data_IF_799514637554
#
_entry.id   IF_799514637554
#
_cell.length_a   1.000
_cell.length_b   1.000
_cell.length_c   1.000
_cell.angle_alpha   90.00
_cell.angle_beta   90.00
_cell.angle_gamma   90.00
#
_symmetry.space_group_name_H-M   'P 1'
#
loop_
_entity.id
_entity.type
_entity.pdbx_description
1 polymer ?
#
# COMPACT_ATOMS: atom_id res chain seq x y z
N UNK A 1 15.18 9.17 8.19
CA UNK A 1 16.26 9.40 7.33
C UNK A 1 17.32 8.75 7.83
N UNK A 2 17.53 7.95 9.14
CA UNK A 2 18.60 7.60 9.69
C UNK A 2 18.60 5.97 9.12
N UNK A 3 17.37 5.21 8.70
CA UNK A 3 17.17 3.96 7.86
C UNK A 3 17.85 4.00 6.69
N UNK A 4 17.26 5.17 5.87
CA UNK A 4 18.04 5.36 5.18
C UNK A 4 19.32 5.40 4.87
N UNK A 5 19.92 6.56 5.35
CA UNK A 5 21.18 6.31 5.96
C UNK A 5 22.16 5.22 5.78
N UNK A 6 21.40 4.42 6.81
CA UNK A 6 22.16 2.81 7.16
C UNK A 6 22.21 1.66 5.95
N UNK A 7 20.98 1.58 4.89
CA UNK A 7 20.76 1.53 3.93
C UNK A 7 21.97 1.21 3.09
N UNK A 8 22.33 2.85 3.00
CA UNK A 8 23.26 3.30 2.07
C UNK A 8 25.06 2.47 2.41
N UNK A 9 25.11 2.95 3.72
CA UNK A 9 26.01 2.27 4.02
C UNK A 9 26.43 0.32 3.98
N UNK A 10 24.96 -0.58 4.19
CA UNK A 10 25.16 -1.63 4.20
C UNK A 10 25.14 -2.03 2.74
N UNK A 11 24.64 -1.84 1.81
CA UNK A 11 25.21 -1.48 -0.03
C UNK A 11 26.60 -1.44 -0.03
N UNK A 12 27.39 -1.29 0.52
CA UNK A 12 29.10 -1.04 1.00
C UNK A 12 29.57 -2.13 1.66
N UNK A 13 28.92 -1.90 2.52
CA UNK A 13 29.98 -2.80 3.66
C UNK A 13 29.08 -4.15 4.26
N UNK A 14 27.88 -4.34 3.37
CA UNK A 14 27.37 -5.64 3.48
C UNK A 14 27.29 -5.88 5.06
N UNK A 15 26.52 -5.40 5.86
CA UNK A 15 26.47 -5.51 7.73
C UNK A 15 25.00 -6.42 7.72
N UNK A 16 24.26 -6.18 6.84
CA UNK A 16 22.79 -7.16 7.14
C UNK A 16 23.11 -8.25 6.36
N UNK A 17 21.88 -9.41 6.64
CA UNK A 17 21.67 -10.41 5.93
C UNK A 17 20.62 -10.05 5.03
N UNK A 18 20.25 -10.63 4.49
CA UNK A 18 19.05 -10.31 3.44
C UNK A 18 17.21 -10.02 4.15
N UNK A 19 16.76 -10.93 5.23
CA UNK A 19 15.44 -10.51 6.51
C UNK A 19 15.68 -9.32 6.66
N UNK A 20 17.30 -9.10 7.54
CA UNK A 20 17.30 -7.66 8.19
C UNK A 20 17.23 -6.10 7.01
N UNK A 21 17.72 -6.54 6.42
CA UNK A 21 17.66 -5.50 4.79
C UNK A 21 16.56 -5.16 4.66
N UNK A 22 15.53 -6.02 4.18
CA UNK A 22 14.39 -5.75 3.84
C UNK A 22 13.46 -5.07 4.70
N UNK A 23 13.38 -5.93 6.02
CA UNK A 23 12.48 -4.92 7.08
C UNK A 23 12.97 -3.77 7.24
N UNK A 24 14.34 -3.34 7.26
CA UNK A 24 14.50 -2.02 7.43
C UNK A 24 14.29 -1.00 5.78
N UNK A 25 14.14 -1.59 4.73
CA UNK A 25 13.85 -0.72 3.85
C UNK A 25 12.48 -0.46 3.85
N UNK A 26 11.72 -1.54 4.28
CA UNK A 26 10.49 -1.33 4.58
C UNK A 26 10.04 -0.24 5.56
N UNK A 27 10.67 -0.03 6.66
CA UNK A 27 11.09 1.00 7.86
C UNK A 27 10.87 2.31 7.18
N UNK A 28 12.00 2.49 6.26
CA UNK A 28 12.40 3.54 5.38
C UNK A 28 11.47 4.06 4.34
N UNK A 29 10.72 2.91 3.62
CA UNK A 29 9.70 3.49 2.88
C UNK A 29 8.02 3.81 3.58
N UNK A 30 8.31 3.52 4.81
CA UNK A 30 7.08 3.97 6.05
C UNK A 30 7.36 5.47 6.23
N UNK A 31 8.57 5.46 6.62
CA UNK A 31 8.97 6.94 7.18
C UNK A 31 9.22 7.76 5.87
N UNK A 32 9.04 7.08 4.78
CA UNK A 32 9.36 8.60 3.90
C UNK A 32 7.90 8.83 3.24
N UNK A 33 6.96 7.92 3.35
CA UNK A 33 4.92 7.90 3.10
C UNK A 33 4.80 8.68 4.24
N UNK A 34 5.25 8.55 5.42
CA UNK A 34 4.45 9.16 6.20
C UNK A 34 5.28 11.12 6.50
N UNK A 35 6.91 11.66 5.83
CA UNK A 35 6.77 12.57 5.38
C UNK A 35 6.28 13.37 4.53
N UNK A 36 5.81 12.60 3.46
CA UNK A 36 4.72 12.85 2.51
C UNK A 36 3.78 13.31 2.82
N UNK A 37 3.20 12.33 3.91
CA UNK A 37 1.68 12.49 4.47
C UNK A 37 1.60 13.78 5.17
N UNK A 38 2.88 14.29 6.01
CA UNK A 38 3.06 15.46 6.53
C UNK A 38 3.43 16.61 5.93
N UNK A 39 3.28 16.82 4.65
CA UNK A 39 3.29 17.61 3.84
C UNK A 39 4.83 18.08 2.83
N UNK A 40 5.65 17.48 3.11
CA UNK A 40 7.05 17.42 2.71
C UNK A 40 6.18 16.97 1.07
N UNK A 41 7.21 17.61 0.25
CA UNK A 41 7.42 17.80 -1.33
C UNK A 41 8.40 16.79 -1.75
N UNK A 42 7.85 16.07 -2.94
CA UNK A 42 9.48 15.21 -3.37
C UNK A 42 10.04 15.50 -3.60
N UNK A 43 10.46 16.67 -4.38
CA UNK A 43 11.67 17.38 -4.62
C UNK A 43 12.49 17.72 -2.90
N UNK A 44 11.58 17.97 -1.80
CA UNK A 44 12.67 18.38 -0.36
C UNK A 44 12.77 16.98 -0.03
N UNK A 45 12.02 15.93 0.40
CA UNK A 45 12.70 14.69 0.44
C UNK A 45 13.50 14.13 -0.60
N UNK A 46 13.26 14.02 -1.81
CA UNK A 46 14.55 13.57 -2.67
C UNK A 46 16.15 14.27 -1.96
N UNK A 47 15.99 15.95 -2.17
CA UNK A 47 17.27 16.46 -1.78
C UNK A 47 17.72 16.17 -0.35
N UNK A 48 16.89 15.90 0.61
CA UNK A 48 16.76 14.83 2.11
C UNK A 48 18.00 13.58 2.13
N UNK A 49 17.09 12.42 1.69
CA UNK A 49 17.59 11.41 0.79
C UNK A 49 19.08 11.90 0.37
N UNK A 50 19.03 12.42 -0.70
CA UNK A 50 20.59 12.98 -1.35
C UNK A 50 21.55 13.00 -0.83
N UNK A 51 21.32 13.81 0.54
CA UNK A 51 22.35 14.38 1.42
C UNK A 51 22.81 13.24 2.55
N UNK A 52 21.73 12.88 2.63
CA UNK A 52 21.92 11.60 4.02
C UNK A 52 22.16 10.78 3.21
N UNK A 53 22.48 10.18 1.97
CA UNK A 53 23.48 9.23 1.01
C UNK A 53 24.46 9.71 0.97
N UNK A 54 24.86 11.09 0.50
CA UNK A 54 26.10 11.48 0.83
C UNK A 54 26.71 11.70 2.30
N UNK A 55 26.38 11.57 3.08
CA UNK A 55 26.57 11.61 4.80
C UNK A 55 26.89 10.28 4.85
N UNK A 56 25.99 9.20 4.12
CA UNK A 56 26.45 7.98 4.82
C UNK A 56 27.76 7.36 3.79
N UNK A 57 28.10 8.02 2.71
CA UNK A 57 29.13 7.19 1.98
C UNK A 57 30.73 8.11 2.30
N UNK A 58 30.44 8.74 3.50
CA UNK A 58 31.43 9.29 4.24
C UNK A 58 32.25 8.11 5.19
N UNK A 59 31.26 7.46 5.72
CA UNK A 59 31.35 6.94 6.95
C UNK A 59 31.54 5.41 6.72
N UNK A 60 32.83 4.78 7.31
CA UNK A 60 33.85 3.94 8.03
C UNK A 60 33.23 2.50 8.01
N UNK A 61 33.13 1.67 7.05
CA UNK A 61 32.56 0.54 7.58
C UNK A 61 32.79 -0.25 9.23
N UNK A 62 34.04 0.42 9.88
CA UNK A 62 33.93 -0.32 11.35
C UNK A 62 33.36 0.76 12.06
N UNK A 63 32.88 1.75 11.74
CA UNK A 63 32.04 2.87 12.89
C UNK A 63 31.44 2.40 13.77
N UNK A 64 31.44 2.84 14.90
CA UNK A 64 30.63 1.61 16.07
C UNK A 64 29.62 2.13 16.14
N UNK A 65 29.26 2.81 15.56
CA UNK A 65 27.60 3.68 14.92
C UNK A 65 26.49 2.72 13.74
N UNK A 66 28.05 2.49 13.24
CA UNK A 66 27.03 1.49 11.75
C UNK A 66 26.45 -0.07 12.87
N UNK A 67 28.10 -0.27 13.67
CA UNK A 67 27.56 -1.53 14.32
C UNK A 67 26.42 -1.74 15.38
N UNK A 68 25.96 -0.76 15.89
CA UNK A 68 25.05 -0.58 16.88
C UNK A 68 23.11 -0.54 15.87
N UNK A 69 23.34 0.34 14.59
CA UNK A 69 22.72 0.20 13.80
C UNK A 69 22.29 -0.77 13.18
N UNK A 70 23.27 -1.76 12.95
CA UNK A 70 23.20 -3.23 12.51
C UNK A 70 22.24 -4.07 13.40
N UNK A 71 22.83 -4.20 15.08
CA UNK A 71 22.39 -4.86 16.11
C UNK A 71 20.99 -4.57 15.99
N UNK A 72 20.36 -2.99 15.95
CA UNK A 72 18.79 -2.69 15.49
C UNK A 72 18.10 -3.23 14.66
N UNK A 73 19.08 -2.84 13.66
CA UNK A 73 18.07 -3.40 12.74
C UNK A 73 17.68 -5.59 12.92
N UNK A 74 18.86 -6.15 13.13
CA UNK A 74 18.49 -7.17 13.60
C UNK A 74 17.54 -7.56 14.16
N UNK A 75 17.44 -7.21 15.92
CA UNK A 75 16.61 -6.86 16.64
C UNK A 75 15.10 -6.40 16.31
N UNK A 76 15.22 -6.01 15.65
CA UNK A 76 13.70 -5.34 14.66
C UNK A 76 13.63 -6.22 13.73
N UNK A 77 14.15 -6.96 13.08
CA UNK A 77 13.55 -8.05 12.19
C UNK A 77 13.28 -9.12 12.87
N UNK A 78 14.04 -9.19 13.86
CA UNK A 78 13.72 -10.75 14.67
C UNK A 78 12.04 -10.40 15.64
N UNK A 79 11.47 -9.52 16.03
CA UNK A 79 10.32 -8.56 16.16
C UNK A 79 9.61 -9.10 15.36
N UNK A 80 9.83 -8.07 13.94
CA UNK A 80 8.99 -8.29 12.64
C UNK A 80 8.75 -9.15 12.19
N UNK A 81 9.37 -10.83 11.80
CA UNK A 81 9.28 -11.85 11.12
C UNK A 81 8.52 -12.34 11.85
N UNK A 82 8.35 -12.60 13.33
CA UNK A 82 6.97 -13.50 14.01
C UNK A 82 5.88 -12.55 14.18
N UNK A 83 6.00 -11.08 13.79
CA UNK A 83 4.53 -10.36 13.47
C UNK A 83 3.61 -11.14 12.66
N UNK A 84 2.62 -11.81 12.72
CA UNK A 84 1.34 -12.17 11.88
C UNK A 84 0.56 -11.37 11.21
N UNK A 85 0.38 -10.39 11.97
CA UNK A 85 -0.45 -8.81 11.34
C UNK A 85 0.15 -7.67 11.87
N UNK A 86 0.05 -6.79 10.56
CA UNK A 86 0.45 -5.64 10.95
C UNK A 86 -0.25 -4.23 10.03
N UNK A 87 -0.56 -3.44 10.71
CA UNK A 87 -1.23 -2.38 10.32
C UNK A 87 -0.15 -0.85 9.47
N UNK A 88 -0.38 -0.72 8.34
CA UNK A 88 0.18 0.59 7.24
C UNK A 88 -0.67 1.32 7.26
N UNK A 89 -0.03 2.68 7.61
CA UNK A 89 -1.33 3.46 7.63
C UNK A 89 -1.35 4.80 6.31
N UNK A 90 -2.13 4.58 5.93
CA UNK A 90 -2.58 6.51 5.78
C UNK A 90 -2.64 7.47 6.08
N UNK A 91 -3.21 8.61 5.77
CA UNK A 91 -3.90 9.67 6.31
C UNK A 91 -5.47 9.93 6.54
N UNK A 92 -6.26 9.02 5.83
CA UNK A 92 -7.49 9.00 6.56
C UNK A 92 -7.82 7.02 6.99
N UNK A 93 -7.20 6.29 6.08
CA UNK A 93 -7.40 4.58 6.04
C UNK A 93 -6.03 3.92 6.10
N UNK A 94 -6.48 2.68 6.77
CA UNK A 94 -4.96 1.77 7.34
C UNK A 94 -5.45 0.46 6.08
N UNK A 95 -4.17 0.20 5.70
CA UNK A 95 -4.34 -1.78 5.68
C UNK A 95 -3.89 -2.21 6.50
N UNK A 96 -4.66 -3.73 6.42
CA UNK A 96 -4.40 -4.55 7.18
C UNK A 96 -3.76 -5.59 6.69
N UNK A 97 -2.22 -6.30 6.97
CA UNK A 97 -1.88 -7.40 5.99
C UNK A 97 -1.74 -8.19 6.99
N UNK A 98 -1.91 -9.85 6.96
CA UNK A 98 -1.97 -10.74 7.16
C UNK A 98 -1.01 -11.85 6.51
N UNK A 99 -0.03 -12.42 7.60
CA UNK A 99 -0.04 -13.88 7.24
C UNK A 99 -0.01 -15.06 7.04
N UNK A 100 -1.33 -15.02 7.69
CA UNK A 100 -2.12 -16.44 7.47
C UNK A 100 -3.17 -15.61 6.42
N UNK A 101 -4.43 -16.26 6.30
CA UNK A 101 -5.56 -15.89 5.63
C UNK A 101 -6.58 -16.24 6.31
N UNK A 102 -7.31 -14.67 6.33
CA UNK A 102 -8.62 -15.01 7.05
C UNK A 102 -9.76 -15.68 6.45
N UNK A 103 -10.53 -16.01 7.53
CA UNK A 103 -11.85 -16.54 7.24
C UNK A 103 -12.73 -16.14 6.08
N UNK A 104 -12.46 -14.40 5.59
CA UNK A 104 -12.75 -14.43 4.13
C UNK A 104 -11.63 -14.15 3.26
N UNK A 105 -10.74 -15.14 2.97
CA UNK A 105 -9.72 -14.58 2.32
C UNK A 105 -8.87 -13.92 2.16
N UNK A 106 -8.55 -12.74 3.47
CA UNK A 106 -8.23 -11.41 3.03
C UNK A 106 -6.72 -12.08 3.57
N UNK A 107 -5.73 -11.47 2.81
CA UNK A 107 -4.27 -11.14 3.60
C UNK A 107 -3.71 -9.63 3.07
N UNK A 108 -4.47 -8.80 2.66
CA UNK A 108 -4.29 -7.42 2.45
C UNK A 108 -5.18 -7.02 2.36
N UNK A 109 -6.04 -6.17 3.20
CA UNK A 109 -7.55 -5.56 3.09
C UNK A 109 -7.23 -3.91 3.66
N UNK A 110 -7.83 -3.04 2.99
CA UNK A 110 -8.19 -1.72 3.57
C UNK A 110 -9.87 -1.70 3.08
N UNK A 111 -10.82 -1.67 4.65
CA UNK A 111 -12.43 -1.23 4.98
C UNK A 111 -12.26 0.09 4.57
N UNK A 112 -13.21 0.33 3.66
CA UNK A 112 -13.44 1.41 2.27
C UNK A 112 -14.76 2.10 3.61
N UNK A 113 -15.55 1.71 4.24
CA UNK A 113 -16.33 2.10 4.80
C UNK A 113 -17.17 0.71 5.47
N UNK A 114 -18.60 0.69 6.20
CA UNK A 114 -19.58 -0.43 6.47
C UNK A 114 -19.89 -1.41 5.41
N UNK A 115 -19.66 -1.09 4.76
CA UNK A 115 -20.33 -1.30 3.02
C UNK A 115 -19.45 -2.51 2.07
N UNK A 116 -18.07 -2.03 1.91
CA UNK A 116 -17.26 -2.30 1.25
C UNK A 116 -15.52 -2.73 1.56
N UNK A 117 -15.10 -4.00 1.07
CA UNK A 117 -14.09 -3.98 1.76
C UNK A 117 -12.76 -4.31 0.08
N UNK A 118 -11.88 -3.71 0.21
CA UNK A 118 -10.85 -3.95 -0.93
C UNK A 118 -9.29 -4.34 -0.77
N UNK A 119 -8.67 -5.36 -1.43
CA UNK A 119 -7.12 -5.81 -1.37
C UNK A 119 -6.98 -7.10 -2.12
N UNK A 120 -5.81 -7.98 -1.11
CA UNK A 120 -5.89 -8.68 -1.60
C UNK A 120 -6.06 -9.71 -0.96
N UNK A 121 -7.27 -11.11 -1.56
CA UNK A 121 -7.67 -12.26 -0.90
C UNK A 121 -6.64 -13.53 -1.85
N UNK A 122 -6.94 -14.19 -1.19
CA UNK A 122 -5.90 -15.94 -1.64
C UNK A 122 -6.68 -16.77 -1.16
N UNK A 123 -7.37 -17.59 -2.39
CA UNK A 123 -8.29 -18.48 -2.40
C UNK A 123 -7.70 -19.18 -3.11
N UNK A 124 -7.71 -20.58 -2.90
CA UNK A 124 -6.78 -21.88 -3.27
C UNK A 124 -5.05 -21.70 -3.57
N UNK A 125 -4.52 -20.98 -2.68
CA UNK A 125 -3.63 -20.49 -2.56
C UNK A 125 -2.96 -19.26 -3.92
N UNK A 126 -4.38 -18.85 -4.48
CA UNK A 126 -4.09 -17.88 -5.36
C UNK A 126 -4.41 -16.63 -4.67
N UNK A 127 -3.54 -15.84 -5.36
CA UNK A 127 -3.88 -14.41 -4.67
C UNK A 127 -4.69 -13.22 -5.78
N UNK A 128 -5.26 -12.78 -5.64
CA UNK A 128 -6.21 -11.38 -6.39
C UNK A 128 -6.41 -10.55 -5.96
N UNK A 129 -6.33 -9.58 -6.38
CA UNK A 129 -6.81 -8.08 -5.91
C UNK A 129 -8.47 -8.08 -6.10
N UNK A 130 -9.53 -7.50 -4.68
CA UNK A 130 -10.87 -8.05 -4.72
C UNK A 130 -11.20 -6.68 -4.03
N UNK A 131 -12.71 -6.33 -4.55
CA UNK A 131 -13.62 -6.07 -4.47
C UNK A 131 -14.74 -6.73 -3.79
N UNK A 132 -15.20 -6.61 -2.37
CA UNK A 132 -16.29 -7.21 -1.66
C UNK A 132 -17.37 -6.17 -1.02
N UNK A 133 -18.27 -6.73 -2.17
CA UNK A 133 -19.71 -5.31 -1.73
C UNK A 133 -20.40 -6.10 -0.51
N UNK A 134 -20.60 -5.75 0.38
CA UNK A 134 -22.30 -6.08 1.00
C UNK A 134 -23.61 -5.43 0.36
N UNK A 135 -24.47 -6.83 0.02
CA UNK A 135 -25.39 -6.40 -0.79
C UNK A 135 -26.62 -6.20 0.73
N UNK A 136 -27.54 -5.01 0.56
CA UNK A 136 -28.54 -5.31 1.34
C UNK A 136 -29.35 -5.74 0.75
N UNK A 137 -30.83 -5.95 1.51
CA UNK A 137 -31.99 -6.82 1.24
C UNK A 137 -32.56 -6.18 0.02
N UNK A 138 -32.90 -6.82 -1.32
CA UNK A 138 -33.25 -6.70 -2.69
C UNK A 138 -32.11 -5.78 -3.56
N UNK A 139 -30.78 -5.64 -2.92
CA UNK A 139 -29.85 -4.79 -3.79
C UNK A 139 -29.68 -6.25 -4.50
N UNK A 140 -28.73 -5.56 -5.92
CA UNK A 140 -27.95 -6.47 -7.05
C UNK A 140 -26.87 -6.00 -6.90
N UNK A 141 -25.91 -6.82 -7.24
CA UNK A 141 -24.58 -6.76 -7.86
C UNK A 141 -24.51 -5.62 -8.67
N UNK A 142 -23.43 -4.57 -8.41
CA UNK A 142 -23.20 -4.01 -9.81
C UNK A 142 -22.87 -4.56 -11.12
N UNK A 143 -23.66 -3.90 -11.76
CA UNK A 143 -23.48 -4.55 -13.63
C UNK A 143 -21.47 -4.40 -13.94
N UNK A 144 -20.88 -3.33 -13.80
CA UNK A 144 -19.48 -3.04 -13.93
C UNK A 144 -19.01 -2.19 -12.70
N UNK A 145 -17.78 -2.89 -12.63
CA UNK A 145 -17.04 -2.68 -11.51
C UNK A 145 -15.64 -1.89 -12.49
N UNK A 146 -14.57 -1.09 -12.31
CA UNK A 146 -13.41 -0.60 -12.84
C UNK A 146 -12.76 -0.12 -11.97
N UNK A 147 -11.57 -0.06 -11.35
CA UNK A 147 -10.63 0.88 -11.06
C UNK A 147 -9.75 1.73 -11.75
N UNK A 148 -10.09 3.30 -11.22
CA UNK A 148 -9.67 4.68 -11.98
C UNK A 148 -7.88 4.55 -10.98
N UNK A 149 -6.58 4.71 -11.27
CA UNK A 149 -5.81 4.78 -11.03
C UNK A 149 -4.89 6.17 -11.68
N UNK A 150 -4.12 6.74 -10.98
CA UNK A 150 -3.64 7.71 -11.81
C UNK A 150 -2.25 7.08 -13.03
N UNK A 151 -2.16 7.79 -14.14
CA UNK A 151 -1.33 6.67 -15.28
C UNK A 151 -0.16 8.00 -15.40
N UNK A 152 1.15 7.61 -14.21
CA UNK A 152 2.09 8.00 -14.45
C UNK A 152 2.94 8.89 -15.45
N UNK A 153 2.41 8.18 -16.64
CA UNK A 153 3.49 8.44 -17.77
C UNK A 153 2.27 10.31 -18.99
N UNK A 154 1.28 10.05 -17.88
CA UNK A 154 0.15 11.32 -18.61
C UNK A 154 0.23 12.69 -17.77
N UNK A 155 0.57 12.01 -16.07
CA UNK A 155 0.36 13.03 -15.08
C UNK A 155 1.62 13.17 -13.90
N UNK A 156 2.04 13.71 -13.60
CA UNK A 156 3.24 14.07 -12.13
C UNK A 156 2.28 14.10 -11.16
N UNK A 157 2.63 13.38 -10.00
CA UNK A 157 1.97 13.50 -8.59
C UNK A 157 2.40 15.09 -8.19
N UNK A 158 3.36 15.83 -8.54
CA UNK A 158 3.41 17.08 -7.96
C UNK A 158 2.36 18.14 -7.50
N UNK A 159 0.80 17.76 -7.77
CA UNK A 159 -0.08 18.32 -7.05
C UNK A 159 -0.80 17.97 -6.19
N UNK A 160 -0.37 17.23 -5.23
CA UNK A 160 -1.00 16.11 -4.34
C UNK A 160 -0.37 17.70 -2.80
N UNK A 161 -1.47 18.44 -3.10
CA UNK A 161 -1.10 19.72 -1.53
C UNK A 161 -1.48 18.79 -0.37
N UNK A 162 -1.13 19.14 0.71
CA UNK A 162 -1.76 18.86 2.02
C UNK A 162 -3.13 20.16 2.05
N UNK A 163 -3.34 20.55 1.35
CA UNK A 163 -4.24 22.14 1.51
C UNK A 163 -5.28 21.24 1.20
N UNK A 164 -4.66 20.56 -0.41
CA UNK A 164 -6.33 20.01 -1.51
C UNK A 164 -6.67 19.03 -0.20
N UNK A 165 -5.85 18.00 0.26
CA UNK A 165 -6.07 16.52 1.33
C UNK A 165 -7.10 17.12 2.08
N UNK A 166 -6.55 18.11 3.23
CA UNK A 166 -7.40 18.58 3.90
C UNK A 166 -8.64 19.16 3.74
N UNK A 167 -8.89 19.68 2.78
CA UNK A 167 -9.99 20.48 2.56
C UNK A 167 -10.97 19.39 1.82
N UNK A 168 -10.73 18.53 1.10
CA UNK A 168 -11.42 17.59 0.41
C UNK A 168 -11.28 15.75 0.35
N UNK A 169 -10.39 15.86 1.71
CA UNK A 169 -10.22 14.50 1.39
C UNK A 169 -9.20 13.23 0.84
N UNK A 170 -9.90 12.32 0.63
CA UNK A 170 -9.00 11.03 -0.37
C UNK A 170 -9.47 11.40 -1.94
N UNK A 171 -10.75 12.78 -2.22
CA UNK A 171 -11.07 13.41 -3.14
C UNK A 171 -9.79 13.90 -3.84
N UNK A 172 -9.39 14.47 -2.74
CA UNK A 172 -8.10 15.36 -3.28
C UNK A 172 -6.86 14.16 -3.90
N UNK A 173 -6.78 13.12 -3.70
CA UNK A 173 -5.90 11.93 -4.17
C UNK A 173 -6.12 11.25 -5.46
N UNK A 174 -7.84 11.41 -5.78
CA UNK A 174 -8.27 10.68 -6.85
C UNK A 174 -7.87 11.22 -8.17
N UNK A 175 -7.74 10.23 -9.60
CA UNK A 175 -7.04 10.38 -10.62
C UNK A 175 -8.95 11.62 -11.00
N UNK A 176 -7.62 12.35 -12.02
CA UNK A 176 -9.14 12.86 -13.07
C UNK A 176 -9.24 11.82 -14.26
N UNK A 177 -10.11 12.10 -14.80
CA UNK A 177 -10.64 11.05 -16.31
C UNK A 177 -9.71 11.17 -17.04
N UNK A 178 -9.12 12.38 -17.09
CA UNK A 178 -8.28 13.00 -18.41
C UNK A 178 -6.22 11.78 -17.97
N UNK A 179 -6.00 12.03 -17.06
CA UNK A 179 -4.93 11.42 -16.26
C UNK A 179 -5.27 10.07 -16.00
N UNK A 180 -6.18 9.11 -15.80
CA UNK A 180 -6.59 7.51 -15.40
C UNK A 180 -6.22 6.39 -16.27
N UNK A 181 -5.58 5.86 -15.97
CA UNK A 181 -6.06 4.37 -16.41
C UNK A 181 -7.04 3.57 -15.33
N UNK A 182 -7.47 3.34 -16.83
CA UNK A 182 -8.88 1.99 -15.67
C UNK A 182 -8.82 0.94 -16.18
N UNK A 183 -8.98 0.42 -15.08
CA UNK A 183 -8.90 -1.59 -15.07
C UNK A 183 -9.95 -2.11 -14.67
N UNK A 184 -10.80 -3.10 -15.75
CA UNK A 184 -12.43 -3.35 -15.83
C UNK A 184 -12.00 -4.64 -14.84
N UNK A 185 -13.15 -4.84 -13.27
CA UNK A 185 -12.68 -5.91 -12.91
C UNK A 185 -13.44 -7.57 -13.78
N UNK A 186 -12.65 -8.57 -13.50
CA UNK A 186 -13.13 -9.66 -14.22
C UNK A 186 -14.42 -10.48 -13.24
N UNK A 187 -14.83 -11.42 -13.32
CA UNK A 187 -15.70 -12.31 -12.45
C UNK A 187 -16.42 -11.58 -11.46
N UNK A 188 -17.22 -11.70 -11.65
CA UNK A 188 -18.40 -11.38 -10.57
C UNK A 188 -19.27 -12.64 -10.02
N UNK A 189 -19.27 -13.12 -8.66
CA UNK A 189 -19.60 -14.17 -7.80
C UNK A 189 -20.57 -13.08 -6.66
N UNK A 190 -21.64 -13.76 -6.02
CA UNK A 190 -22.07 -13.61 -4.91
C UNK A 190 -21.44 -14.70 -4.13
N UNK A 191 -21.42 -14.35 -3.01
CA UNK A 191 -20.65 -14.95 -1.92
C UNK A 191 -21.82 -14.70 -0.41
N UNK A 192 -22.04 -15.70 0.19
CA UNK A 192 -23.05 -15.69 1.14
C UNK A 192 -22.60 -16.37 2.87
N UNK A 193 -22.27 -15.44 3.49
CA UNK A 193 -21.98 -15.86 4.56
C UNK A 193 -23.58 -15.88 6.02
N UNK A 194 -23.39 -16.78 6.81
CA UNK A 194 -24.59 -16.94 7.92
C UNK A 194 -25.27 -15.44 7.49
N UNK A 195 -24.98 -14.42 7.62
CA UNK A 195 -25.28 -12.95 8.17
C UNK A 195 -25.69 -12.09 6.99
N UNK A 196 -24.60 -12.29 6.08
CA UNK A 196 -24.49 -11.54 5.07
C UNK A 196 -24.42 -11.95 3.67
N UNK A 197 -24.65 -11.57 2.22
CA UNK A 197 -24.40 -11.24 1.03
C UNK A 197 -23.68 -10.45 0.39
N UNK A 198 -22.78 -10.70 0.20
CA UNK A 198 -21.55 -10.07 -1.04
C UNK A 198 -21.40 -10.04 -2.31
N UNK A 199 -21.16 -8.92 -3.43
CA UNK A 199 -20.83 -8.69 -4.57
C UNK A 199 -19.48 -9.06 -4.23
N UNK A 200 -18.44 -10.09 -5.20
CA UNK A 200 -17.17 -9.94 -5.12
C UNK A 200 -16.79 -10.01 -6.66
N UNK A 201 -15.83 -9.03 -6.81
CA UNK A 201 -15.21 -9.02 -8.22
C UNK A 201 -13.94 -8.26 -8.01
N UNK A 202 -13.03 -9.50 -9.02
CA UNK A 202 -12.07 -9.38 -9.26
C UNK A 202 -11.15 -8.71 -9.95
N UNK A 203 -9.69 -7.96 -9.72
CA UNK A 203 -8.93 -7.41 -10.48
C UNK A 203 -8.14 -7.60 -11.34
N UNK A 204 -7.75 -7.52 -12.51
CA UNK A 204 -6.12 -8.27 -13.17
C UNK A 204 -4.86 -7.38 -12.55
N UNK A 205 -4.28 -8.58 -12.38
CA UNK A 205 -2.96 -8.13 -11.91
C UNK A 205 -2.14 -6.66 -12.33
N UNK A 206 -2.41 -6.58 -13.20
CA UNK A 206 -1.79 -5.27 -13.66
C UNK A 206 -2.54 -3.80 -13.12
N UNK A 207 -3.77 -4.06 -12.32
CA UNK A 207 -4.12 -3.35 -12.01
C UNK A 207 -3.65 -2.74 -10.10
N UNK A 208 -3.25 -4.11 -9.32
CA UNK A 208 -2.41 -4.45 -8.43
C UNK A 208 -1.06 -3.70 -8.69
N UNK A 209 -0.64 -4.06 -9.58
CA UNK A 209 0.59 -3.25 -9.80
C UNK A 209 1.01 -1.44 -10.21
N UNK A 210 -0.31 -1.12 -11.00
CA UNK A 210 -0.48 0.11 -11.19
C UNK A 210 -0.57 0.26 -9.38
N UNK A 211 -1.43 0.11 -8.61
CA UNK A 211 -1.75 0.61 -7.51
C UNK A 211 -0.18 0.63 -6.24
N UNK A 212 0.55 -0.51 -6.58
CA UNK A 212 1.74 -0.57 -5.64
C UNK A 212 2.73 0.78 -6.49
N UNK A 213 2.51 1.37 -7.46
CA UNK A 213 3.94 1.98 -7.58
C UNK A 213 3.24 3.50 -8.13
N UNK A 214 1.67 3.61 -7.02
CA UNK A 214 1.28 5.51 -6.76
C UNK A 214 2.30 5.68 -5.29
N UNK A 215 2.13 7.02 -5.43
CA UNK A 215 2.45 7.55 -4.42
C UNK A 215 1.48 7.46 -2.84
N UNK A 216 2.08 7.53 -2.15
CA UNK A 216 1.54 7.52 -0.76
C UNK A 216 -0.21 7.90 -0.26
N UNK A 217 0.10 9.52 -0.83
CA UNK A 217 -0.57 10.55 -1.27
C UNK A 217 -1.78 10.06 -1.78
N UNK A 218 -1.56 9.66 -3.30
CA UNK A 218 -2.47 8.95 -3.90
C UNK A 218 -3.79 8.41 -3.49
N UNK A 219 -5.17 8.07 -4.77
CA UNK A 219 -6.26 7.59 -4.05
C UNK A 219 -6.51 6.95 -5.13
N UNK A 220 -7.16 5.75 -5.11
CA UNK A 220 -7.78 4.91 -6.14
C UNK A 220 -9.18 5.05 -6.18
N UNK A 221 -9.90 5.57 -7.53
CA UNK A 221 -11.55 5.27 -7.20
C UNK A 221 -12.01 4.21 -7.82
N UNK A 222 -12.71 3.29 -7.46
CA UNK A 222 -13.47 2.51 -8.26
C UNK A 222 -14.90 3.11 -8.03
N UNK A 223 -15.30 2.87 -9.33
CA UNK A 223 -16.40 2.91 -10.42
C UNK A 223 -17.18 1.92 -10.49
N UNK A 224 -18.68 1.93 -9.62
CA UNK A 224 -19.56 0.59 -10.02
C UNK A 224 -20.65 1.10 -10.35
N UNK A 225 -20.98 0.93 -11.41
CA UNK A 225 -22.56 0.65 -12.81
C UNK A 225 -23.60 -0.05 -12.29
N UNK A 226 -24.38 0.80 -11.86
CA UNK A 226 -26.02 -0.30 -11.65
C UNK A 226 -27.23 0.66 -12.38
N UNK A 227 -26.95 -0.60 -13.49
CA UNK A 227 -28.15 0.25 -14.76
C UNK A 227 -27.85 1.58 -14.90
N UNK A 228 -28.56 2.33 -14.50
CA UNK A 228 -28.16 3.77 -14.64
C UNK A 228 -27.96 4.97 -13.43
N UNK A 229 -26.87 4.26 -12.56
CA UNK A 229 -26.54 5.16 -11.53
C UNK A 229 -25.12 4.54 -11.56
N UNK A 230 -24.08 5.03 -11.52
CA UNK A 230 -23.01 5.27 -11.21
C UNK A 230 -22.83 5.87 -9.83
N UNK A 231 -22.40 4.62 -9.14
CA UNK A 231 -21.53 4.90 -7.33
C UNK A 231 -19.73 4.81 -7.37
N UNK A 232 -19.44 5.89 -6.59
CA UNK A 232 -17.91 5.75 -6.18
C UNK A 232 -17.48 5.33 -5.31
N UNK A 233 -16.90 4.80 -4.97
CA UNK A 233 -15.92 4.40 -3.75
C UNK A 233 -14.49 4.82 -3.82
N UNK A 234 -13.36 5.11 -2.74
CA UNK A 234 -12.27 5.61 -2.55
C UNK A 234 -10.92 4.54 -2.16
N UNK A 235 -9.80 4.53 -2.53
CA UNK A 235 -9.47 3.38 -2.04
C UNK A 235 -7.80 4.72 -1.73
N UNK A 236 -7.41 4.50 -0.35
CA UNK A 236 -6.26 5.24 -0.26
C UNK A 236 -5.39 4.42 -0.76
N UNK A 237 -4.11 4.68 -1.04
CA UNK A 237 -2.82 3.88 -1.21
C UNK A 237 -1.95 3.38 -0.45
N UNK A 238 -1.87 4.93 0.67
CA UNK A 238 -0.85 4.92 2.27
C UNK A 238 0.39 4.05 1.74
N UNK A 239 0.80 3.55 2.71
CA UNK A 239 1.49 2.31 3.05
C UNK A 239 1.48 1.08 2.54
N UNK A 240 0.40 0.89 1.11
CA UNK A 240 0.35 -0.12 0.84
C UNK A 240 1.17 -0.89 0.13
N UNK A 241 2.57 -0.37 -0.79
CA UNK A 241 3.74 -0.89 -1.36
C UNK A 241 4.72 -1.69 0.08
N UNK A 242 4.78 -1.30 1.45
CA UNK A 242 5.09 -1.50 2.70
C UNK A 242 4.69 -2.90 3.09
N UNK A 243 3.43 -2.52 2.90
CA UNK A 243 2.25 -4.21 3.38
C UNK A 243 2.51 -4.91 2.20
N UNK A 244 2.37 -5.00 1.41
CA UNK A 244 2.99 -6.34 0.02
C UNK A 244 4.35 -6.38 0.60
N UNK A 245 5.29 -5.87 1.29
CA UNK A 245 6.93 -6.32 1.31
C UNK A 245 6.61 -7.11 2.60
N UNK A 246 5.63 -6.58 3.45
CA UNK A 246 5.56 -7.38 4.77
C UNK A 246 4.90 -8.61 4.34
N UNK A 247 4.33 -9.31 3.67
CA UNK A 247 3.99 -10.41 3.07
C UNK A 247 4.34 -11.43 2.51
N UNK A 248 5.40 -10.43 1.49
CA UNK A 248 6.49 -10.90 0.47
C UNK A 248 7.55 -11.99 1.37
N UNK A 249 7.72 -11.82 2.61
CA UNK A 249 9.18 -11.61 3.47
C UNK A 249 8.65 -13.48 3.74
N UNK A 250 8.82 -14.22 4.05
CA UNK A 250 8.88 -15.31 4.31
C UNK A 250 9.97 -15.58 5.91
N UNK A 251 8.99 -15.92 6.88
CA UNK A 251 10.38 -16.45 7.78
C UNK A 251 11.21 -17.73 7.20
N UNK A 252 12.72 -17.62 7.46
CA UNK A 252 13.05 -18.87 6.81
C UNK A 252 12.45 -20.03 7.78
N UNK A 253 12.20 -21.41 7.35
CA UNK A 253 11.84 -22.12 7.87
C UNK A 253 12.90 -22.78 8.73
#
# INVERSE_FOLDING_TARGET
MERRGFLEVDTRCRLLAAGPRTALEAGAQQARGALLRSGWTRARLEQLEQATIRAARSRACNDPRNQTAAAQAQAGFATWSRTNSMTFPGAERTWIARRYVDPLGWRLRQDIDATAVFGVREREGVQRLTLMIRLTSGQSAPNAVQILVRDRTRADVDVLELRGRTANGLAAGAPTAGNATAYFASTRSIETTERNRYAVVEFPDAAFQALLALDPRETAELRLERGRTSERLLVEVGDLSVARGFLALRPEA
#
